data_IF_871354484343
#
_entry.id   IF_871354484343
#
_cell.length_a   1.000
_cell.length_b   1.000
_cell.length_c   1.000
_cell.angle_alpha   90.00
_cell.angle_beta   90.00
_cell.angle_gamma   90.00
#
_symmetry.space_group_name_H-M   'P 1'
#
loop_
_entity.id
_entity.type
_entity.pdbx_description
1 polymer ?
#
# COMPACT_ATOMS: atom_id res chain seq x y z
N UNK A 1 -17.92 -4.26 -20.63
CA UNK A 1 -17.70 -4.94 -19.53
C UNK A 1 -17.92 -3.41 -18.85
N UNK A 2 -18.96 -2.62 -18.22
CA UNK A 2 -18.97 -1.31 -17.34
C UNK A 2 -18.47 -1.55 -15.78
N UNK A 3 -17.58 -1.33 -15.55
CA UNK A 3 -16.59 -1.14 -14.20
C UNK A 3 -17.49 -0.02 -13.57
N UNK A 4 -18.80 -0.77 -12.59
CA UNK A 4 -19.06 0.43 -11.44
C UNK A 4 -18.12 0.81 -10.65
N UNK A 5 -17.61 1.91 -10.74
CA UNK A 5 -16.44 2.77 -10.28
C UNK A 5 -17.68 3.08 -8.86
N UNK A 6 -17.39 2.16 -7.82
CA UNK A 6 -17.93 2.58 -6.63
C UNK A 6 -16.92 3.75 -6.50
N UNK A 7 -17.97 5.05 -6.33
CA UNK A 7 -17.42 6.10 -5.80
C UNK A 7 -16.92 6.70 -4.57
N UNK A 8 -15.58 6.23 -4.08
CA UNK A 8 -15.42 6.53 -2.90
C UNK A 8 -14.76 7.72 -3.30
N UNK A 9 -15.48 8.23 -1.60
CA UNK A 9 -15.36 10.16 -1.52
C UNK A 9 -14.29 9.93 -0.90
N UNK A 10 -12.99 10.60 -0.66
CA UNK A 10 -12.22 10.90 -0.05
C UNK A 10 -12.23 12.03 0.89
N UNK A 11 -12.14 12.67 2.40
CA UNK A 11 -12.31 13.47 2.81
C UNK A 11 -11.53 14.49 2.33
N UNK A 12 -9.94 14.22 2.52
CA UNK A 12 -9.19 14.48 2.33
C UNK A 12 -8.01 14.70 1.00
N UNK A 13 -7.49 15.32 0.44
CA UNK A 13 -6.36 15.11 0.00
C UNK A 13 -5.27 15.77 -0.21
N UNK A 14 -3.95 14.89 -0.45
CA UNK A 14 -2.49 15.72 0.19
C UNK A 14 -1.96 15.71 -1.48
N UNK A 15 -1.30 16.91 -1.53
CA UNK A 15 -0.20 16.53 -2.94
C UNK A 15 1.10 16.65 -1.56
N UNK A 16 2.00 15.74 -2.23
CA UNK A 16 3.50 16.16 -1.86
C UNK A 16 3.78 16.48 -2.95
N UNK A 17 4.46 17.77 -3.18
CA UNK A 17 5.51 18.00 -3.67
C UNK A 17 6.98 18.31 -3.46
N UNK A 18 7.96 18.57 -4.73
CA UNK A 18 9.28 18.57 -4.32
C UNK A 18 10.03 20.28 -3.99
N UNK A 19 10.77 20.34 -3.76
CA UNK A 19 11.23 22.01 -3.44
C UNK A 19 11.97 22.03 -4.00
N UNK A 20 11.91 22.98 -5.07
CA UNK A 20 12.38 23.66 -6.65
C UNK A 20 11.80 24.12 -7.52
N UNK A 21 12.52 24.46 -8.52
CA UNK A 21 12.20 25.19 -9.93
C UNK A 21 12.38 24.38 -10.88
N UNK A 22 12.82 23.84 -10.97
CA UNK A 22 13.30 22.19 -12.04
C UNK A 22 12.05 21.98 -12.63
N UNK A 23 12.07 21.58 -13.93
CA UNK A 23 11.27 21.34 -15.09
C UNK A 23 10.33 20.37 -14.65
N UNK A 24 10.79 19.54 -13.62
CA UNK A 24 9.87 18.52 -13.20
C UNK A 24 9.12 18.87 -12.31
N UNK A 25 9.05 19.55 -11.64
CA UNK A 25 8.91 20.51 -10.36
C UNK A 25 7.69 21.56 -10.68
N UNK A 26 7.70 21.91 -12.10
CA UNK A 26 6.74 23.07 -12.54
C UNK A 26 6.03 22.00 -13.48
N UNK A 27 6.19 20.68 -14.19
CA UNK A 27 5.17 19.93 -14.53
C UNK A 27 4.24 19.51 -13.05
N UNK A 28 4.85 19.01 -12.62
CA UNK A 28 4.26 18.50 -11.01
C UNK A 28 3.39 19.36 -10.71
N UNK A 29 3.45 20.96 -10.35
CA UNK A 29 3.05 21.97 -9.74
C UNK A 29 1.61 21.87 -10.84
N UNK A 30 1.99 21.89 -12.43
CA UNK A 30 0.93 22.12 -13.26
C UNK A 30 -0.28 21.12 -13.53
N UNK A 31 0.35 19.54 -12.99
CA UNK A 31 -0.37 18.39 -12.80
C UNK A 31 -1.23 18.61 -11.48
N UNK A 32 -0.98 19.05 -10.44
CA UNK A 32 -1.98 19.64 -9.37
C UNK A 32 -2.68 19.91 -9.51
N UNK A 33 -2.63 21.65 -10.64
CA UNK A 33 -3.36 22.58 -10.39
C UNK A 33 -4.69 21.91 -11.13
N UNK A 34 -4.29 21.11 -12.38
CA UNK A 34 -5.27 20.90 -13.17
C UNK A 34 -5.73 19.15 -12.42
N UNK A 35 -5.78 18.67 -11.19
CA UNK A 35 -6.25 17.76 -10.53
C UNK A 35 -7.33 18.47 -9.51
N UNK A 36 -6.86 19.78 -9.18
CA UNK A 36 -7.44 20.52 -8.16
C UNK A 36 -8.79 20.82 -8.74
N UNK A 37 -8.35 21.75 -10.16
CA UNK A 37 -9.86 22.23 -10.96
C UNK A 37 -10.78 21.25 -10.96
N UNK A 38 -10.65 19.97 -11.24
CA UNK A 38 -11.49 18.49 -11.46
C UNK A 38 -12.03 18.51 -10.06
N UNK A 39 -11.66 18.35 -8.69
CA UNK A 39 -11.56 17.69 -7.43
C UNK A 39 -12.61 19.33 -6.44
N UNK A 40 -12.02 20.41 -6.72
CA UNK A 40 -12.55 21.77 -6.28
C UNK A 40 -13.75 21.92 -5.51
N UNK A 41 -14.80 21.06 -6.07
CA UNK A 41 -16.57 21.03 -5.65
C UNK A 41 -16.36 20.07 -4.36
N UNK A 42 -15.79 19.12 -3.96
CA UNK A 42 -15.56 17.69 -3.32
C UNK A 42 -14.68 17.43 -2.50
N UNK A 43 -13.86 18.29 -1.87
CA UNK A 43 -12.74 17.77 -1.18
C UNK A 43 -12.29 18.72 -0.69
N UNK A 44 -11.13 18.82 0.88
CA UNK A 44 -10.12 19.27 1.02
C UNK A 44 -9.04 19.15 0.44
N UNK A 45 -7.80 20.17 0.18
CA UNK A 45 -7.16 20.06 -0.67
C UNK A 45 -6.01 20.48 0.61
N UNK A 46 -4.62 20.09 0.21
CA UNK A 46 -3.61 20.16 1.18
C UNK A 46 -2.33 20.50 0.62
N UNK A 47 -1.34 20.95 0.18
CA UNK A 47 -0.06 20.85 -0.10
C UNK A 47 1.09 20.79 0.47
N UNK A 48 2.35 20.06 0.54
CA UNK A 48 3.40 19.78 1.39
C UNK A 48 4.07 19.83 0.39
N UNK A 49 5.58 20.37 0.75
CA UNK A 49 6.70 20.39 0.21
C UNK A 49 7.97 20.22 0.84
N UNK A 50 8.28 19.24 0.50
CA UNK A 50 9.01 17.87 0.91
C UNK A 50 10.77 18.01 0.22
N UNK A 51 11.77 17.56 0.35
CA UNK A 51 12.94 17.25 0.14
C UNK A 51 12.81 15.98 -0.61
N UNK A 52 12.25 15.74 -1.95
CA UNK A 52 11.89 14.06 -2.51
C UNK A 52 13.09 13.34 -2.35
N UNK A 53 14.48 13.68 -2.48
CA UNK A 53 15.38 12.96 -2.49
C UNK A 53 16.02 12.49 -1.05
N UNK A 54 15.54 13.23 -0.19
CA UNK A 54 15.86 12.86 0.73
C UNK A 54 14.92 11.74 1.86
N UNK A 55 15.15 10.73 1.68
CA UNK A 55 14.32 9.70 2.80
C UNK A 55 13.91 10.31 3.92
N UNK A 56 14.61 10.25 4.50
CA UNK A 56 14.18 10.61 6.18
C UNK A 56 13.41 12.03 5.87
N UNK A 57 13.30 13.18 5.07
CA UNK A 57 12.53 14.35 5.54
C UNK A 57 11.41 13.48 4.36
N UNK A 58 11.38 12.77 3.87
CA UNK A 58 9.83 12.38 3.17
C UNK A 58 9.54 11.44 4.23
N UNK A 59 10.23 10.61 4.71
CA UNK A 59 9.56 9.41 5.87
C UNK A 59 8.84 10.49 6.69
N UNK A 60 9.36 11.48 7.41
CA UNK A 60 9.04 12.33 8.72
C UNK A 60 7.99 12.89 8.24
N UNK A 61 7.78 13.79 6.84
CA UNK A 61 6.64 14.42 6.65
C UNK A 61 5.08 13.38 6.22
N UNK A 62 5.71 12.16 5.44
CA UNK A 62 4.59 10.95 5.88
C UNK A 62 4.07 10.50 7.16
N UNK A 63 4.72 10.67 7.69
CA UNK A 63 4.23 10.39 9.93
C UNK A 63 3.38 11.65 10.13
N UNK A 64 4.15 12.74 9.90
CA UNK A 64 3.21 14.43 9.78
C UNK A 64 1.59 14.00 9.66
N UNK A 65 1.62 13.96 8.67
CA UNK A 65 0.56 13.88 7.74
C UNK A 65 -0.48 12.48 8.63
N UNK A 66 0.06 11.58 8.61
CA UNK A 66 -0.11 10.59 8.89
C UNK A 66 -0.77 10.56 10.70
N UNK A 67 -0.06 11.29 11.56
CA UNK A 67 -0.62 11.40 12.57
C UNK A 67 -1.31 12.86 12.90
N UNK A 68 -1.09 13.60 11.69
CA UNK A 68 -2.16 14.88 11.85
C UNK A 68 -3.65 14.56 11.33
N UNK A 69 -3.80 13.47 10.34
CA UNK A 69 -5.15 13.15 10.07
C UNK A 69 -5.62 11.88 10.49
N UNK A 70 -5.00 10.67 11.38
CA UNK A 70 -5.34 9.66 12.23
C UNK A 70 -6.10 10.04 13.15
N UNK A 71 -7.34 10.37 12.87
CA UNK A 71 -8.48 10.03 14.01
C UNK A 71 -9.35 8.64 13.63
N UNK A 72 -9.96 8.27 14.42
CA UNK A 72 -10.90 6.88 14.64
C UNK A 72 -10.17 5.85 13.37
N UNK A 73 -11.05 5.67 12.44
CA UNK A 73 -11.02 4.10 11.91
C UNK A 73 -10.88 5.25 9.87
N UNK A 74 -9.71 5.89 9.95
CA UNK A 74 -9.56 6.69 8.95
C UNK A 74 -8.47 5.87 8.09
N UNK A 75 -9.07 5.41 6.67
CA UNK A 75 -7.39 4.90 6.02
C UNK A 75 -7.20 5.36 4.97
N UNK A 76 -5.99 5.63 5.02
CA UNK A 76 -4.76 6.48 4.31
C UNK A 76 -4.49 5.84 2.68
N UNK A 77 -5.02 6.40 1.45
CA UNK A 77 -4.63 5.71 0.80
C UNK A 77 -3.56 6.60 -0.14
N UNK A 78 -2.19 5.99 -0.50
CA UNK A 78 -1.29 6.85 -1.14
C UNK A 78 -0.45 6.07 -2.71
N UNK A 79 -0.93 6.88 -3.54
CA UNK A 79 -0.76 6.86 -5.05
C UNK A 79 0.99 7.18 -4.86
N UNK A 80 1.27 5.97 -5.27
CA UNK A 80 3.09 5.99 -5.75
C UNK A 80 3.64 6.58 -7.29
N UNK A 81 2.34 6.43 -8.09
CA UNK A 81 2.82 6.13 -9.59
C UNK A 81 3.73 7.52 -10.41
N UNK A 82 3.46 8.64 -9.76
CA UNK A 82 4.40 9.76 -9.94
C UNK A 82 5.60 10.07 -8.96
N UNK A 83 5.50 9.23 -8.06
CA UNK A 83 6.43 9.52 -7.13
C UNK A 83 8.03 9.08 -7.45
N UNK A 84 8.75 9.58 -7.03
CA UNK A 84 10.48 9.02 -7.47
C UNK A 84 10.46 7.58 -6.42
N UNK A 85 11.78 7.48 -6.92
CA UNK A 85 11.58 5.80 -6.00
C UNK A 85 12.11 6.13 -4.34
N UNK A 86 12.96 7.22 -4.45
CA UNK A 86 13.05 7.32 -2.51
C UNK A 86 11.42 7.86 -2.07
N UNK A 87 10.75 8.25 -2.19
CA UNK A 87 9.31 8.45 -2.11
C UNK A 87 8.54 7.26 -1.69
N UNK A 88 8.36 6.47 -2.76
CA UNK A 88 7.68 4.88 -2.77
C UNK A 88 8.35 4.60 -1.83
N UNK A 89 9.79 4.75 -1.62
CA UNK A 89 10.48 3.37 -0.08
C UNK A 89 10.09 4.01 0.70
N UNK A 90 9.90 5.44 1.17
CA UNK A 90 9.94 6.15 2.48
C UNK A 90 8.18 5.85 2.74
N UNK A 91 6.76 6.18 1.71
CA UNK A 91 6.04 5.83 1.69
C UNK A 91 5.50 4.30 1.97
N UNK A 92 6.23 2.93 2.00
CA UNK A 92 6.36 1.22 2.29
C UNK A 92 6.66 1.55 3.06
N UNK A 93 7.63 1.92 3.82
CA UNK A 93 8.76 2.08 5.21
C UNK A 93 7.27 2.86 6.27
N UNK A 94 6.83 3.97 6.09
CA UNK A 94 5.68 5.20 6.72
C UNK A 94 4.45 3.62 6.72
N UNK A 95 3.88 2.95 5.92
CA UNK A 95 2.90 2.29 5.57
C UNK A 95 2.95 0.56 6.75
N UNK A 96 4.13 -0.01 6.98
CA UNK A 96 5.00 -0.80 7.62
C UNK A 96 5.35 -0.46 9.01
N UNK A 97 5.74 0.76 9.36
CA UNK A 97 5.87 1.36 10.41
C UNK A 97 4.92 1.52 11.37
N UNK A 98 3.95 2.23 10.83
CA UNK A 98 2.74 2.92 11.50
C UNK A 98 1.30 1.64 11.72
N UNK A 99 0.81 2.30 12.86
CA UNK A 99 -0.03 1.45 13.29
C UNK A 99 -1.63 1.94 12.08
N UNK A 100 -1.70 2.83 11.06
CA UNK A 100 -2.54 2.97 10.56
C UNK A 100 -3.06 2.10 9.73
N UNK A 101 -4.62 1.89 9.12
CA UNK A 101 -4.52 1.78 7.54
C UNK A 101 -4.38 2.40 7.05
N UNK A 102 -3.18 2.01 5.86
CA UNK A 102 -2.54 2.97 4.52
C UNK A 102 -2.30 1.50 3.44
N UNK A 103 -3.05 1.93 3.14
CA UNK A 103 -3.27 0.89 1.40
C UNK A 103 -2.10 1.85 0.10
N UNK A 104 -1.20 1.01 -0.07
CA UNK A 104 -0.01 1.75 -1.16
C UNK A 104 -0.53 1.43 -2.39
N UNK A 105 -0.60 2.10 -3.46
CA UNK A 105 -0.97 1.51 -4.45
C UNK A 105 -0.45 2.45 -5.84
N UNK A 106 -0.49 1.98 -6.93
CA UNK A 106 0.06 2.73 -8.32
C UNK A 106 -0.95 2.18 -9.44
N UNK A 107 -0.96 3.23 -10.10
CA UNK A 107 -1.97 3.34 -10.91
C UNK A 107 -0.99 3.02 -12.45
N UNK A 108 -1.83 1.63 -13.48
CA UNK A 108 -0.54 0.87 -14.42
C UNK A 108 -1.12 1.91 -15.50
N UNK A 109 -0.36 2.60 -16.34
CA UNK A 109 -0.62 3.11 -17.63
C UNK A 109 -0.79 1.87 -18.63
N UNK A 110 -1.51 2.66 -19.37
CA UNK A 110 -2.11 2.03 -21.06
C UNK A 110 -0.50 1.90 -21.81
N UNK A 111 -0.18 3.14 -21.84
CA UNK A 111 1.44 3.24 -22.65
C UNK A 111 2.74 3.59 -21.65
N UNK A 112 3.64 3.24 -21.92
CA UNK A 112 5.22 3.70 -21.54
C UNK A 112 5.95 4.26 -22.63
N UNK A 113 6.15 5.57 -22.15
CA UNK A 113 7.31 6.03 -23.25
C UNK A 113 8.45 5.32 -23.76
N UNK A 114 8.88 4.31 -23.17
CA UNK A 114 9.97 3.35 -23.10
C UNK A 114 9.59 2.33 -23.89
N UNK A 115 8.30 1.84 -24.08
CA UNK A 115 7.63 0.82 -25.20
C UNK A 115 7.66 0.92 -26.24
N UNK A 116 7.60 2.51 -26.60
CA UNK A 116 7.26 3.45 -27.60
C UNK A 116 8.81 3.68 -28.29
N UNK A 117 9.60 3.96 -27.09
CA UNK A 117 11.22 4.22 -27.86
C UNK A 117 11.82 2.65 -28.49
N UNK A 118 11.52 1.73 -27.36
CA UNK A 118 12.30 0.53 -27.78
C UNK A 118 11.52 0.04 -29.45
N UNK A 119 10.42 -0.03 -29.60
CA UNK A 119 10.31 -0.40 -30.76
C UNK A 119 10.51 0.28 -31.82
N UNK A 120 10.64 1.89 -31.56
CA UNK A 120 11.08 2.78 -32.68
C UNK A 120 12.70 2.73 -32.89
N UNK A 121 13.85 2.13 -31.59
CA UNK A 121 15.05 2.08 -31.51
C UNK A 121 15.28 0.57 -32.54
N UNK A 122 14.57 -0.46 -32.81
CA UNK A 122 14.86 -1.51 -32.98
C UNK A 122 14.58 -1.59 -34.40
N UNK A 123 14.48 -0.77 -35.18
CA UNK A 123 14.47 -0.68 -36.71
C UNK A 123 15.03 0.58 -37.76
N UNK A 124 16.08 1.46 -36.62
CA UNK A 124 15.92 2.80 -37.64
C UNK A 124 17.56 2.89 -37.28
N UNK A 125 18.25 3.67 -38.12
CA UNK A 125 19.41 4.40 -38.03
C UNK A 125 19.74 5.86 -37.01
N UNK A 126 20.91 5.72 -36.86
CA UNK A 126 21.16 6.59 -35.84
C UNK A 126 20.94 8.34 -36.10
N UNK A 127 20.78 8.55 -37.27
CA UNK A 127 20.07 9.97 -37.82
C UNK A 127 18.57 10.07 -37.67
N UNK A 128 17.86 8.99 -37.64
CA UNK A 128 16.84 9.24 -37.28
C UNK A 128 16.11 8.98 -35.37
N UNK A 129 17.23 8.25 -35.20
CA UNK A 129 17.00 9.02 -33.46
C UNK A 129 17.35 9.82 -32.83
N UNK A 130 18.34 10.54 -33.18
CA UNK A 130 18.75 11.97 -32.85
C UNK A 130 17.29 12.80 -33.08
N UNK A 131 16.80 12.52 -34.26
CA UNK A 131 15.79 13.32 -34.99
C UNK A 131 14.47 13.31 -33.72
N UNK A 132 14.18 12.03 -33.62
CA UNK A 132 13.56 11.68 -32.49
C UNK A 132 13.01 11.75 -30.90
N UNK A 133 14.38 11.69 -30.48
CA UNK A 133 14.94 11.97 -29.06
C UNK A 133 15.25 13.68 -28.91
N UNK A 134 15.46 14.54 -29.99
CA UNK A 134 14.99 15.97 -30.05
C UNK A 134 13.24 16.60 -30.35
N UNK A 135 12.86 15.49 -30.95
CA UNK A 135 11.58 15.87 -30.73
C UNK A 135 10.50 15.42 -29.17
N UNK A 136 11.04 14.14 -28.68
CA UNK A 136 10.75 14.24 -27.62
C UNK A 136 11.05 15.16 -26.23
N UNK A 137 12.12 15.87 -26.22
CA UNK A 137 12.76 16.79 -25.72
C UNK A 137 12.15 18.33 -26.20
N UNK A 138 11.97 18.57 -27.28
CA UNK A 138 10.79 19.66 -27.75
C UNK A 138 8.94 19.55 -27.72
N UNK A 139 8.55 18.45 -28.05
CA UNK A 139 7.22 18.43 -27.29
C UNK A 139 6.82 17.41 -25.75
N UNK A 140 6.88 18.67 -25.20
CA UNK A 140 6.13 17.86 -23.65
C UNK A 140 6.09 16.82 -23.48
N UNK A 141 6.94 16.39 -23.82
CA UNK A 141 7.39 14.79 -23.30
C UNK A 141 7.78 14.56 -22.08
N UNK A 142 7.37 15.23 -20.88
CA UNK A 142 7.87 15.28 -19.43
C UNK A 142 6.71 14.36 -18.97
N UNK A 143 6.15 13.44 -19.62
CA UNK A 143 5.02 12.23 -19.51
C UNK A 143 6.15 11.37 -19.80
N UNK A 144 6.24 10.30 -19.38
CA UNK A 144 6.79 8.79 -19.50
C UNK A 144 5.49 7.86 -19.95
N UNK A 145 4.46 8.25 -19.01
CA UNK A 145 3.48 7.47 -19.11
C UNK A 145 1.92 7.58 -19.86
N UNK A 146 0.98 7.27 -20.54
CA UNK A 146 0.05 7.81 -21.10
C UNK A 146 -0.88 6.96 -20.96
N UNK A 147 -2.51 7.23 -20.46
CA UNK A 147 -3.99 6.06 -20.19
C UNK A 147 -3.77 5.70 -18.61
N UNK A 148 -4.86 5.09 -18.16
CA UNK A 148 -4.78 4.43 -17.19
C UNK A 148 -5.51 2.91 -16.67
N UNK A 149 -4.83 1.98 -16.80
CA UNK A 149 -5.73 0.79 -17.32
C UNK A 149 -6.06 0.23 -15.71
N UNK A 150 -5.39 0.06 -14.73
CA UNK A 150 -5.72 -0.68 -13.06
C UNK A 150 -5.24 0.15 -12.53
N UNK A 151 -5.66 -0.04 -11.34
CA UNK A 151 -5.21 -0.11 -9.81
C UNK A 151 -4.69 -1.04 -9.45
N UNK A 152 -3.15 -1.46 -8.68
CA UNK A 152 -2.91 -2.03 -8.25
C UNK A 152 -2.21 -1.57 -6.97
N UNK A 153 -3.33 -2.22 -6.21
CA UNK A 153 -2.39 -2.22 -4.81
C UNK A 153 -1.18 -3.19 -4.63
N UNK A 154 -0.39 -2.44 -3.72
CA UNK A 154 1.05 -2.74 -2.99
C UNK A 154 0.55 -3.03 -1.83
N UNK A 155 1.08 -4.24 -1.41
CA UNK A 155 0.96 -5.68 -0.28
C UNK A 155 2.16 -4.88 0.95
N UNK A 156 1.93 -4.66 1.54
CA UNK A 156 2.55 -3.90 2.94
C UNK A 156 2.94 -4.29 4.01
N UNK A 157 4.02 -5.29 3.91
CA UNK A 157 4.58 -6.04 5.45
C UNK A 157 5.26 -5.37 6.16
N UNK A 158 4.20 -5.50 7.55
CA UNK A 158 4.75 -5.37 8.64
C UNK A 158 6.00 -5.95 9.44
N UNK A 159 7.00 -4.89 9.43
CA UNK A 159 8.33 -4.78 10.03
C UNK A 159 8.39 -6.44 11.34
N UNK A 160 7.57 -6.24 12.51
CA UNK A 160 7.89 -6.97 13.10
C UNK A 160 7.41 -8.59 12.86
N UNK A 161 8.27 -9.26 12.79
CA UNK A 161 8.31 -10.62 12.49
C UNK A 161 7.55 -11.57 13.63
N UNK A 162 6.45 -12.21 12.82
CA UNK A 162 5.88 -13.47 13.78
C UNK A 162 6.84 -14.15 14.62
N UNK A 163 6.33 -14.49 15.31
CA UNK A 163 7.41 -15.80 15.98
C UNK A 163 6.91 -17.23 15.58
N UNK A 164 7.55 -18.08 15.69
CA UNK A 164 7.01 -19.53 15.16
C UNK A 164 5.16 -20.09 15.45
N UNK A 165 4.92 -20.18 16.70
CA UNK A 165 3.52 -19.86 16.91
C UNK A 165 2.87 -19.20 16.76
N UNK A 166 3.26 -17.71 16.13
CA UNK A 166 2.13 -16.76 15.40
C UNK A 166 2.03 -17.17 13.75
N UNK A 167 3.10 -17.94 13.63
CA UNK A 167 3.08 -18.48 12.55
C UNK A 167 2.43 -19.48 11.79
N UNK A 168 1.72 -20.20 12.98
CA UNK A 168 1.22 -21.49 13.20
C UNK A 168 -0.67 -20.62 13.28
N UNK A 169 -0.59 -19.74 13.49
CA UNK A 169 -1.61 -19.12 13.61
C UNK A 169 -2.43 -18.57 12.20
N UNK A 170 -1.58 -17.71 11.46
CA UNK A 170 -1.73 -17.01 9.98
C UNK A 170 -2.18 -18.21 8.89
N UNK A 171 -1.49 -19.16 9.46
CA UNK A 171 -1.38 -20.36 8.50
C UNK A 171 -2.18 -21.65 8.42
N UNK A 172 -3.22 -21.55 9.51
CA UNK A 172 -4.28 -21.96 9.52
C UNK A 172 -5.76 -20.80 9.65
N UNK A 173 -5.57 -19.97 9.53
CA UNK A 173 -6.25 -18.90 8.90
C UNK A 173 -6.12 -18.47 7.63
N UNK A 174 -5.07 -19.02 7.13
CA UNK A 174 -5.22 -18.90 5.24
C UNK A 174 -5.67 -20.15 5.16
N UNK A 175 -5.39 -21.64 5.70
CA UNK A 175 -6.23 -22.90 5.36
C UNK A 175 -7.21 -22.87 5.46
N UNK A 176 -8.00 -22.27 6.61
CA UNK A 176 -9.85 -21.79 6.75
C UNK A 176 -10.43 -20.54 5.39
N UNK A 177 -9.67 -20.45 4.40
CA UNK A 177 -9.79 -19.52 3.44
C UNK A 177 -9.78 -17.93 4.07
N UNK A 178 -8.88 -18.09 4.64
CA UNK A 178 -8.64 -16.39 5.24
C UNK A 178 -9.53 -16.16 6.73
N UNK A 179 -10.67 -16.71 6.38
CA UNK A 179 -11.35 -16.29 7.98
C UNK A 179 -12.01 -17.43 8.72
N UNK A 180 -12.18 -16.49 9.71
CA UNK A 180 -12.43 -17.75 11.08
C UNK A 180 -13.42 -17.37 11.88
N UNK A 181 -15.05 -17.72 12.02
CA UNK A 181 -16.04 -17.49 12.83
C UNK A 181 -16.01 -17.01 14.18
N UNK A 182 -14.54 -17.57 14.97
CA UNK A 182 -14.76 -17.27 16.28
C UNK A 182 -13.25 -17.55 17.01
N UNK A 183 -12.47 -16.81 17.60
CA UNK A 183 -11.90 -17.41 18.54
C UNK A 183 -11.24 -18.73 19.04
N UNK A 184 -12.84 -19.48 19.44
CA UNK A 184 -12.88 -20.17 20.10
C UNK A 184 -12.47 -21.85 18.75
N UNK A 185 -13.29 -21.50 17.23
CA UNK A 185 -12.79 -22.20 16.43
C UNK A 185 -11.11 -22.60 16.14
N UNK A 186 -10.69 -21.84 16.01
CA UNK A 186 -8.63 -21.21 16.39
C UNK A 186 -8.24 -22.08 17.01
N UNK A 187 -8.92 -22.06 18.20
CA UNK A 187 -8.37 -22.88 19.23
C UNK A 187 -8.70 -23.81 19.07
N UNK A 188 -9.66 -24.51 18.71
CA UNK A 188 -10.40 -26.15 18.77
C UNK A 188 -9.25 -27.04 17.56
N UNK A 189 -9.09 -25.61 16.66
CA UNK A 189 -8.23 -26.55 14.88
C UNK A 189 -6.80 -26.34 15.21
N UNK A 190 -5.97 -25.56 15.93
CA UNK A 190 -4.91 -25.71 16.65
C UNK A 190 -4.75 -27.10 17.68
N UNK A 191 -5.38 -27.00 18.84
CA UNK A 191 -5.43 -28.68 19.37
C UNK A 191 -5.72 -29.67 18.43
N UNK A 192 -6.19 -30.10 17.40
CA UNK A 192 -6.27 -30.82 16.17
C UNK A 192 -5.12 -31.01 15.92
N UNK A 193 -4.29 -30.11 15.25
CA UNK A 193 -3.01 -30.20 14.80
C UNK A 193 -1.76 -30.70 15.80
N UNK A 194 -1.75 -30.16 17.17
CA UNK A 194 -1.29 -29.84 17.99
C UNK A 194 -1.22 -31.02 19.15
N UNK A 195 -2.11 -32.36 18.82
CA UNK A 195 -2.49 -33.68 19.64
C UNK A 195 -1.69 -33.52 21.33
N UNK A 196 -2.48 -33.06 22.13
CA UNK A 196 -2.90 -33.44 23.35
C UNK A 196 -4.00 -33.15 23.85
N UNK A 197 -4.94 -34.06 24.71
CA UNK A 197 -5.98 -33.65 25.29
C UNK A 197 -6.64 -32.92 25.66
N UNK A 198 -5.69 -32.11 26.66
CA UNK A 198 -6.58 -31.40 28.07
C UNK A 198 -6.55 -30.22 27.74
N UNK A 199 -7.73 -29.42 27.46
CA UNK A 199 -7.29 -27.55 27.47
C UNK A 199 -7.00 -27.12 29.31
N UNK A 200 -6.00 -26.72 29.25
CA UNK A 200 -5.66 -25.92 30.75
C UNK A 200 -5.80 -24.99 30.04
N UNK A 201 -6.56 -24.32 31.06
CA UNK A 201 -6.83 -22.61 30.70
C UNK A 201 -5.49 -21.68 30.55
N UNK A 202 -4.35 -22.47 31.22
CA UNK A 202 -3.10 -21.82 30.27
C UNK A 202 -2.73 -21.54 28.48
N UNK A 203 -3.54 -22.35 28.03
CA UNK A 203 -3.24 -22.00 26.39
C UNK A 203 -4.20 -21.02 26.01
N UNK A 204 -5.30 -21.32 26.88
CA UNK A 204 -6.00 -20.34 25.82
C UNK A 204 -6.01 -19.09 26.27
N UNK A 205 -5.39 -18.32 27.31
CA UNK A 205 -4.88 -17.47 27.66
C UNK A 205 -3.60 -16.96 26.88
N UNK A 206 -2.95 -18.22 26.32
CA UNK A 206 -1.80 -18.18 25.31
C UNK A 206 -1.71 -17.60 24.01
N UNK A 207 -3.10 -18.31 23.37
CA UNK A 207 -3.48 -18.49 21.93
C UNK A 207 -4.23 -16.79 22.12
N UNK A 208 -4.90 -16.31 23.01
CA UNK A 208 -5.45 -15.14 23.52
C UNK A 208 -4.70 -13.83 23.09
N UNK A 209 -3.75 -13.98 24.23
CA UNK A 209 -2.25 -13.20 23.90
C UNK A 209 -2.18 -13.10 22.85
N UNK A 210 -1.61 -13.78 22.15
CA UNK A 210 -0.81 -13.56 20.41
C UNK A 210 -2.01 -13.59 19.47
N UNK A 211 -3.31 -13.92 19.53
CA UNK A 211 -3.85 -12.89 18.74
C UNK A 211 -4.20 -11.85 18.80
N UNK A 212 -4.31 -11.76 20.44
CA UNK A 212 -4.13 -9.81 20.58
C UNK A 212 -2.97 -8.66 19.97
N UNK A 213 -1.82 -10.04 20.12
CA UNK A 213 -0.83 -9.09 19.47
C UNK A 213 -0.59 -9.46 18.10
N UNK A 214 -1.19 -10.09 17.30
CA UNK A 214 -1.55 -10.34 15.91
C UNK A 214 -2.44 -9.25 15.46
N UNK A 215 -3.51 -9.16 15.97
CA UNK A 215 -3.99 -7.74 15.94
C UNK A 215 -3.09 -6.40 15.85
N UNK A 216 -2.59 -6.67 16.94
CA UNK A 216 -2.36 -5.19 17.30
C UNK A 216 -1.12 -4.75 16.24
N UNK A 217 -0.71 -6.00 15.67
CA UNK A 217 0.37 -5.76 14.54
C UNK A 217 0.20 -5.65 13.30
N UNK A 218 -1.30 -5.84 13.32
CA UNK A 218 -1.74 -5.61 11.86
C UNK A 218 -1.98 -6.60 10.87
N UNK A 219 -1.24 -7.77 11.21
CA UNK A 219 -1.75 -8.95 10.45
C UNK A 219 -3.00 -9.88 10.29
N UNK A 220 -3.89 -9.43 11.61
CA UNK A 220 -5.49 -9.84 12.01
C UNK A 220 -6.35 -9.02 11.80
N UNK A 221 -7.26 -8.85 11.54
CA UNK A 221 -8.71 -8.17 11.88
C UNK A 221 -9.41 -8.73 12.52
N UNK A 222 -10.06 -7.82 13.83
CA UNK A 222 -11.19 -9.08 14.52
C UNK A 222 -12.57 -7.86 14.26
N UNK A 223 -13.29 -8.38 13.77
CA UNK A 223 -14.78 -7.91 13.62
C UNK A 223 -15.41 -7.35 14.89
N UNK A 224 -15.47 -5.89 15.44
CA UNK A 224 -15.89 -5.46 16.69
C UNK A 224 -17.57 -5.80 17.01
N UNK A 225 -18.46 -6.09 15.85
CA UNK A 225 -19.49 -6.07 16.33
C UNK A 225 -20.30 -7.44 15.97
N UNK A 226 -19.65 -8.76 16.19
CA UNK A 226 -20.47 -9.92 16.18
C UNK A 226 -20.57 -10.18 17.97
N UNK A 227 -21.63 -11.54 17.84
CA UNK A 227 -21.23 -11.75 19.52
C UNK A 227 -20.61 -12.85 19.16
N UNK A 228 -19.86 -13.38 17.78
CA UNK A 228 -18.52 -14.38 17.47
C UNK A 228 -17.65 -13.28 16.46
N UNK A 229 -16.33 -13.03 17.63
CA UNK A 229 -15.71 -12.39 17.45
C UNK A 229 -14.77 -12.93 16.03
N UNK A 230 -15.39 -12.33 14.72
CA UNK A 230 -14.88 -12.72 13.61
C UNK A 230 -13.51 -12.73 13.03
N UNK A 231 -11.87 -13.54 13.15
CA UNK A 231 -11.28 -12.83 12.90
C UNK A 231 -10.88 -13.17 11.35
N UNK A 232 -10.31 -12.46 10.61
CA UNK A 232 -9.99 -12.67 8.65
C UNK A 232 -8.33 -11.89 8.97
N UNK A 233 -7.55 -12.74 8.03
CA UNK A 233 -6.47 -12.08 7.42
C UNK A 233 -6.28 -10.29 6.99
N UNK A 234 -5.29 -10.15 7.42
CA UNK A 234 -4.96 -8.66 6.51
C UNK A 234 -4.34 -9.05 5.33
N UNK A 235 -3.98 -7.94 4.55
CA UNK A 235 -3.14 -8.19 2.99
C UNK A 235 -1.40 -8.85 3.86
N UNK A 236 -0.84 -7.71 4.98
CA UNK A 236 -0.03 -8.33 5.43
C UNK A 236 -0.07 -9.70 5.95
N UNK A 237 -1.03 -9.97 6.55
CA UNK A 237 -0.87 -11.58 7.64
C UNK A 237 -1.08 -12.60 6.04
N UNK A 238 -1.38 -12.56 5.00
CA UNK A 238 -1.82 -13.74 4.15
C UNK A 238 -0.16 -13.30 3.13
N UNK A 239 0.45 -12.34 3.16
CA UNK A 239 1.87 -12.00 2.62
C UNK A 239 2.79 -12.86 3.15
N UNK A 240 2.88 -12.62 4.41
CA UNK A 240 4.01 -13.34 5.72
C UNK A 240 3.35 -14.55 6.14
N UNK A 241 1.99 -14.57 6.01
CA UNK A 241 1.68 -16.23 5.46
C UNK A 241 2.25 -17.47 4.39
N UNK A 242 2.38 -16.44 3.61
CA UNK A 242 2.99 -17.27 2.11
C UNK A 242 4.38 -17.62 1.83
N UNK A 243 4.68 -16.37 3.13
CA UNK A 243 6.78 -16.84 2.92
C UNK A 243 6.70 -17.38 4.25
N UNK A 244 5.82 -18.15 5.13
CA UNK A 244 6.36 -18.46 6.38
C UNK A 244 7.19 -19.36 6.24
N UNK A 245 7.02 -20.20 5.11
CA UNK A 245 7.82 -21.58 5.13
C UNK A 245 9.57 -21.39 4.83
N UNK A 246 10.12 -19.87 4.64
CA UNK A 246 11.15 -19.47 4.39
C UNK A 246 11.69 -18.97 6.01
N UNK A 247 10.50 -18.16 6.63
CA UNK A 247 10.97 -17.94 7.88
C UNK A 247 10.68 -18.59 9.18
N UNK A 248 10.61 -19.42 9.59
CA UNK A 248 10.20 -20.60 9.90
C UNK A 248 11.99 -21.13 10.94
#
# INVERSE_FOLDING_TARGET
MNVKVETCFFDNIVFILGAGESLEEKAAEKIKTEVEKKLASYQDQETIILELFSFTEVLKGLFELIEKHKNGSVTFYINISSSTKVVSQAAYMAAALSDANIRLYYIKAEEYLSTQLLKFLQNKEDSDIKQFIKGLTEKEAVYLSKGATKIVEIPVLKMKRPSKSDFEILEILKAEGGEISSTAKLIRIMKKLGSKESIQITDRNRYSKRLKYLINQGFVTQDPQGVSKKLSLTDSGAAIAKIGDILK
#
